data_IF_034113842292
#
_entry.id   IF_034113842292
#
_cell.length_a   1.000
_cell.length_b   1.000
_cell.length_c   1.000
_cell.angle_alpha   90.00
_cell.angle_beta   90.00
_cell.angle_gamma   90.00
#
_symmetry.space_group_name_H-M   'P 1'
#
loop_
_entity.id
_entity.type
_entity.pdbx_description
1 polymer ?
#
# COMPACT_ATOMS: atom_id res chain seq x y z
N UNK A 1 -56.41 -11.47 63.21
CA UNK A 1 -55.24 -10.51 63.48
C UNK A 1 -54.12 -10.26 62.57
N UNK A 2 -53.90 -9.08 61.69
CA UNK A 2 -53.55 -8.87 60.50
C UNK A 2 -52.15 -7.89 60.86
N UNK A 3 -50.93 -8.86 60.73
CA UNK A 3 -49.30 -8.48 61.05
C UNK A 3 -49.62 -7.22 59.85
N UNK A 4 -48.98 -5.95 60.40
CA UNK A 4 -48.74 -5.21 59.38
C UNK A 4 -47.34 -5.00 59.42
N UNK A 5 -46.88 -4.79 58.36
CA UNK A 5 -45.17 -4.70 58.07
C UNK A 5 -45.33 -2.82 58.05
N UNK A 6 -44.03 -3.12 59.12
CA UNK A 6 -43.77 -1.20 59.50
C UNK A 6 -42.81 -0.89 58.47
N UNK A 7 -43.59 0.43 57.67
CA UNK A 7 -43.06 1.16 56.30
C UNK A 7 -42.06 2.24 57.08
N UNK A 8 -41.53 2.44 58.20
CA UNK A 8 -41.05 3.34 58.67
C UNK A 8 -39.42 2.72 58.57
N UNK A 9 -38.88 1.90 58.22
CA UNK A 9 -37.51 1.01 57.85
C UNK A 9 -37.03 1.39 56.80
N UNK A 10 -35.94 2.02 56.41
CA UNK A 10 -35.39 2.71 55.49
C UNK A 10 -34.89 1.36 54.35
N UNK A 11 -35.59 1.27 52.78
CA UNK A 11 -35.14 0.53 52.36
C UNK A 11 -33.80 0.25 52.00
N UNK A 12 -32.85 -1.09 52.09
CA UNK A 12 -31.98 -1.14 52.44
C UNK A 12 -30.88 -1.16 51.18
N UNK A 13 -31.85 -1.74 50.15
CA UNK A 13 -31.84 -1.62 48.72
C UNK A 13 -31.66 -0.18 47.90
N UNK A 14 -32.10 0.61 48.74
CA UNK A 14 -32.37 1.85 47.97
C UNK A 14 -30.62 2.79 47.34
N UNK A 15 -29.84 2.27 48.00
CA UNK A 15 -28.28 2.63 47.86
C UNK A 15 -27.34 2.06 46.44
N UNK A 16 -28.03 1.16 46.29
CA UNK A 16 -27.41 0.44 44.93
C UNK A 16 -28.00 0.59 43.68
N UNK A 17 -29.15 1.10 43.65
CA UNK A 17 -29.80 1.88 42.48
C UNK A 17 -29.81 3.26 41.71
N UNK A 18 -28.50 4.24 43.11
CA UNK A 18 -28.19 5.01 42.27
C UNK A 18 -26.70 5.83 42.11
N UNK A 19 -26.45 5.10 41.76
CA UNK A 19 -25.31 5.12 40.94
C UNK A 19 -25.16 4.54 39.26
N UNK A 20 -25.32 4.94 38.38
CA UNK A 20 -25.16 5.02 37.02
C UNK A 20 -24.74 6.17 36.65
N UNK A 21 -23.83 6.95 36.20
CA UNK A 21 -23.32 8.09 35.61
C UNK A 21 -23.93 8.01 34.70
N UNK A 22 -24.12 8.75 33.69
CA UNK A 22 -23.81 8.17 32.34
C UNK A 22 -22.78 8.91 31.92
N UNK A 23 -22.19 7.67 31.04
CA UNK A 23 -20.45 7.89 31.13
C UNK A 23 -20.39 8.89 29.26
N UNK A 24 -19.84 9.69 29.20
CA UNK A 24 -19.78 10.43 28.20
C UNK A 24 -18.67 10.16 27.24
N UNK A 25 -19.15 9.93 25.76
CA UNK A 25 -18.02 9.15 24.79
C UNK A 25 -17.05 9.92 24.42
N UNK A 26 -16.12 9.34 24.75
CA UNK A 26 -14.51 9.86 24.66
C UNK A 26 -14.69 9.88 23.00
N UNK A 27 -14.61 11.48 22.89
CA UNK A 27 -14.33 11.55 21.28
C UNK A 27 -13.04 11.49 20.70
N UNK A 28 -12.32 10.04 20.07
CA UNK A 28 -11.43 9.49 18.84
C UNK A 28 -11.43 10.70 18.09
N UNK A 29 -10.28 11.38 18.04
CA UNK A 29 -9.66 12.38 17.20
C UNK A 29 -8.62 11.64 16.04
N UNK A 30 -10.16 10.98 15.01
CA UNK A 30 -8.89 9.90 14.12
C UNK A 30 -8.12 10.79 12.86
N UNK A 31 -7.09 10.93 14.10
CA UNK A 31 -6.12 11.64 13.09
C UNK A 31 -5.68 10.93 11.99
N UNK A 32 -5.86 10.62 10.74
CA UNK A 32 -5.50 9.83 10.16
C UNK A 32 -3.94 10.08 9.68
N UNK A 33 -2.95 9.48 9.05
CA UNK A 33 -1.63 9.89 8.98
C UNK A 33 -2.02 10.22 7.57
N UNK A 34 -1.25 11.71 7.33
CA UNK A 34 -1.73 12.19 5.78
C UNK A 34 -0.52 11.65 4.89
N UNK A 35 -1.20 10.81 3.85
CA UNK A 35 -0.39 10.75 2.84
C UNK A 35 0.51 11.12 2.55
N UNK A 36 2.44 10.85 3.04
CA UNK A 36 3.36 11.60 2.57
C UNK A 36 3.51 11.10 0.86
N UNK A 37 3.63 12.46 0.01
CA UNK A 37 3.51 12.64 -1.54
C UNK A 37 4.76 11.43 -2.14
N UNK A 38 4.84 10.72 -2.39
CA UNK A 38 5.39 9.61 -3.37
C UNK A 38 5.72 10.33 -4.57
N UNK A 39 6.88 11.22 -4.29
CA UNK A 39 7.80 11.46 -6.08
C UNK A 39 7.95 10.66 -6.56
N UNK A 40 7.52 9.70 -7.78
CA UNK A 40 7.93 8.81 -8.86
C UNK A 40 8.81 9.50 -9.60
N UNK A 41 9.24 9.52 -9.76
CA UNK A 41 10.89 9.90 -9.80
C UNK A 41 11.20 8.80 -11.80
N UNK A 42 10.49 9.06 -12.98
CA UNK A 42 10.64 8.87 -13.91
C UNK A 42 12.04 8.90 -14.34
N UNK A 43 13.00 7.81 -14.43
CA UNK A 43 14.22 7.85 -15.33
C UNK A 43 14.39 7.78 -16.57
N UNK A 44 13.42 8.46 -17.51
CA UNK A 44 13.69 8.83 -18.66
C UNK A 44 14.63 9.32 -19.15
N UNK A 45 15.72 8.61 -19.33
CA UNK A 45 17.44 9.03 -19.63
C UNK A 45 17.98 8.20 -19.56
N UNK A 46 18.00 6.57 -19.80
CA UNK A 46 19.24 5.25 -19.48
C UNK A 46 20.60 6.02 -19.48
N UNK A 47 21.32 5.78 -19.15
CA UNK A 47 22.70 6.49 -19.15
C UNK A 47 23.57 6.29 -20.59
N UNK A 48 24.02 6.86 -21.34
CA UNK A 48 23.96 7.21 -22.49
C UNK A 48 25.03 5.71 -22.99
N UNK A 49 26.09 5.97 -21.92
CA UNK A 49 26.78 4.61 -22.10
C UNK A 49 26.31 3.19 -22.00
N UNK A 50 25.64 3.23 -21.21
CA UNK A 50 24.91 1.86 -21.07
C UNK A 50 23.68 1.53 -22.11
N UNK A 51 23.29 2.84 -23.02
CA UNK A 51 22.38 2.29 -24.27
C UNK A 51 23.31 1.74 -25.09
N UNK A 52 24.56 2.65 -25.16
CA UNK A 52 25.39 1.90 -26.68
C UNK A 52 26.14 0.50 -26.16
N UNK A 53 26.19 0.12 -24.92
CA UNK A 53 26.79 -1.08 -24.75
C UNK A 53 25.40 -2.01 -25.30
N UNK A 54 24.62 -1.75 -24.45
CA UNK A 54 23.58 -2.87 -24.94
C UNK A 54 22.88 -3.09 -26.64
N UNK A 55 22.59 -1.31 -27.30
CA UNK A 55 22.83 -1.57 -28.85
C UNK A 55 23.93 -2.41 -29.46
N UNK A 56 25.37 -2.25 -29.09
CA UNK A 56 26.18 -2.89 -29.54
C UNK A 56 25.91 -4.63 -29.63
N UNK A 57 25.51 -5.10 -28.33
CA UNK A 57 25.60 -6.78 -27.92
C UNK A 57 24.26 -7.04 -28.91
N UNK A 58 23.15 -6.39 -29.14
CA UNK A 58 22.23 -6.74 -29.99
C UNK A 58 23.00 -6.53 -31.67
N UNK A 59 23.27 -6.03 -31.80
CA UNK A 59 23.95 -6.03 -33.26
C UNK A 59 24.94 -6.89 -33.18
N UNK A 60 25.32 -7.63 -32.24
CA UNK A 60 26.68 -8.33 -32.27
C UNK A 60 26.13 -10.03 -32.45
N UNK A 61 24.56 -9.91 -31.67
CA UNK A 61 23.73 -11.39 -31.72
C UNK A 61 23.00 -11.51 -33.59
N UNK A 62 22.67 -10.16 -33.90
CA UNK A 62 22.40 -9.66 -35.26
C UNK A 62 23.05 -10.38 -36.44
N UNK A 63 24.68 -9.82 -36.27
CA UNK A 63 25.74 -10.52 -36.93
C UNK A 63 26.43 -12.01 -36.93
N UNK A 64 25.85 -12.53 -35.62
CA UNK A 64 26.05 -13.89 -35.36
C UNK A 64 24.92 -14.65 -36.19
N UNK A 65 23.69 -13.93 -36.69
CA UNK A 65 22.46 -14.35 -37.39
C UNK A 65 21.42 -15.00 -36.24
N UNK A 66 21.40 -14.23 -34.90
CA UNK A 66 20.13 -14.39 -33.76
C UNK A 66 19.52 -13.60 -34.34
N UNK A 67 18.17 -14.00 -34.29
CA UNK A 67 16.97 -12.72 -34.50
C UNK A 67 16.18 -13.32 -33.86
N UNK A 68 14.78 -12.28 -33.66
CA UNK A 68 13.70 -12.81 -32.62
C UNK A 68 12.79 -13.56 -33.08
N UNK A 69 13.01 -14.36 -34.52
CA UNK A 69 12.49 -15.34 -35.09
C UNK A 69 13.31 -16.56 -34.60
N UNK A 70 14.39 -16.71 -34.85
CA UNK A 70 15.29 -18.18 -34.09
C UNK A 70 15.79 -18.23 -32.79
N UNK A 71 15.58 -16.92 -31.96
CA UNK A 71 16.15 -17.03 -30.18
C UNK A 71 15.20 -15.86 -29.29
N UNK A 72 14.29 -16.70 -28.96
CA UNK A 72 13.54 -15.74 -27.87
C UNK A 72 14.22 -15.18 -26.97
N UNK A 73 15.69 -15.46 -26.65
CA UNK A 73 16.43 -14.57 -26.03
C UNK A 73 16.48 -13.44 -26.81
N UNK A 74 16.81 -12.80 -28.07
CA UNK A 74 16.81 -12.05 -28.68
C UNK A 74 15.75 -11.11 -28.80
N UNK A 75 14.63 -11.72 -28.27
CA UNK A 75 13.20 -11.11 -28.62
C UNK A 75 13.31 -10.23 -27.14
N UNK A 76 13.31 -10.94 -26.21
CA UNK A 76 13.20 -10.18 -24.67
C UNK A 76 14.66 -9.47 -24.78
N UNK A 77 15.68 -9.48 -25.61
CA UNK A 77 16.44 -8.73 -25.35
C UNK A 77 16.25 -7.32 -26.08
N UNK A 78 15.42 -7.31 -27.11
CA UNK A 78 15.28 -6.45 -28.03
C UNK A 78 13.79 -5.50 -27.40
N UNK A 79 13.36 -6.23 -26.36
CA UNK A 79 11.91 -5.89 -26.01
C UNK A 79 12.43 -4.83 -24.18
N UNK A 80 13.27 -5.47 -23.80
CA UNK A 80 13.94 -5.00 -22.65
C UNK A 80 14.38 -3.72 -23.42
N UNK A 81 15.34 -3.19 -24.28
CA UNK A 81 15.58 -2.06 -25.20
C UNK A 81 14.80 -1.06 -25.13
N UNK A 82 13.69 -1.55 -25.82
CA UNK A 82 12.41 -0.89 -25.80
C UNK A 82 12.01 -0.18 -24.89
N UNK A 83 11.58 -1.15 -23.99
CA UNK A 83 11.29 -0.66 -22.60
C UNK A 83 12.34 -0.17 -21.47
N UNK A 84 13.37 -0.22 -21.80
CA UNK A 84 14.70 1.34 -21.46
C UNK A 84 14.58 1.98 -22.21
N UNK A 85 14.76 2.53 -22.97
CA UNK A 85 15.03 3.72 -24.09
C UNK A 85 13.66 4.24 -24.91
N UNK A 86 12.99 3.26 -25.01
CA UNK A 86 11.93 3.83 -26.48
C UNK A 86 11.87 3.48 -27.61
N UNK A 87 13.37 3.02 -27.98
CA UNK A 87 13.78 2.48 -29.36
C UNK A 87 13.18 1.31 -29.81
N UNK A 88 13.28 0.87 -30.76
CA UNK A 88 13.13 -0.19 -31.64
C UNK A 88 14.65 -0.93 -32.65
N UNK A 89 15.09 -1.80 -31.97
CA UNK A 89 16.26 -2.63 -33.03
C UNK A 89 16.21 -3.71 -33.25
#
# INVERSE_FOLDING_TARGET
MLLTRDMSKPDPLARTRSAKKPVTPVKLSSVRPKSKPVRVVYLRGGDPVQRAKDLEHIRRLDRAGLNEHNSKAVKVIKENFFRRYGERV
#
